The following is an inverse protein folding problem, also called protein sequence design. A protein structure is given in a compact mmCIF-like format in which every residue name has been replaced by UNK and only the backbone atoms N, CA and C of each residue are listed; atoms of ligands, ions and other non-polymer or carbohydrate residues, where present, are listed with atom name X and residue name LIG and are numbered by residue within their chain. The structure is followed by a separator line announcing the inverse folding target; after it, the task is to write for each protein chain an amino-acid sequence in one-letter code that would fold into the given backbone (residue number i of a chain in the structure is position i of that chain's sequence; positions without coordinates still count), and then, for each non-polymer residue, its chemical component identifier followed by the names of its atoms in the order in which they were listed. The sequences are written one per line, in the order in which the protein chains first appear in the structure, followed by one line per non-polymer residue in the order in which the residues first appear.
data_IF_984055662591
#
_entry.id   IF_984055662591
#
_cell.length_a   1.000
_cell.length_b   1.000
_cell.length_c   1.000
_cell.angle_alpha   90.00
_cell.angle_beta   90.00
_cell.angle_gamma   90.00
#
_symmetry.space_group_name_H-M   'P 1'
#
loop_
_entity.id
_entity.type
_entity.pdbx_description
1 polymer ?
#
# COMPACT_ATOMS: atom_id res chain seq x y z
N UNK A 1 -39.37 -32.89 -15.25
CA UNK A 1 -37.79 -32.17 -14.52
C UNK A 1 -37.45 -30.88 -14.52
N UNK A 2 -37.37 -30.77 -13.07
CA UNK A 2 -37.14 -28.96 -13.02
C UNK A 2 -35.89 -28.88 -13.55
N UNK A 3 -35.74 -27.91 -14.66
CA UNK A 3 -34.03 -27.27 -14.85
C UNK A 3 -33.99 -26.71 -14.40
N UNK A 4 -32.69 -27.07 -12.85
CA UNK A 4 -32.46 -26.35 -11.93
C UNK A 4 -31.33 -25.24 -12.46
N UNK A 5 -32.02 -24.21 -12.83
CA UNK A 5 -31.31 -23.17 -13.56
C UNK A 5 -29.62 -23.07 -12.89
N UNK A 6 -28.45 -23.05 -13.96
CA UNK A 6 -27.13 -23.68 -13.55
C UNK A 6 -26.67 -21.79 -13.42
N UNK A 7 -26.48 -21.91 -11.83
CA UNK A 7 -25.53 -20.85 -11.85
C UNK A 7 -24.81 -20.46 -12.87
N UNK A 8 -24.59 -18.92 -12.47
CA UNK A 8 -23.39 -18.13 -13.94
C UNK A 8 -22.15 -18.51 -13.03
N UNK A 9 -20.68 -18.41 -13.70
CA UNK A 9 -19.63 -18.38 -13.19
C UNK A 9 -19.66 -16.72 -12.34
N UNK A 10 -19.80 -15.81 -12.21
CA UNK A 10 -20.05 -14.78 -11.84
C UNK A 10 -20.60 -15.08 -9.97
N UNK A 11 -22.02 -15.73 -10.34
CA UNK A 11 -22.72 -16.25 -8.79
C UNK A 11 -22.02 -17.07 -8.35
N UNK A 12 -20.95 -18.24 -8.67
CA UNK A 12 -20.75 -19.03 -8.24
C UNK A 12 -19.04 -18.77 -7.20
N UNK A 13 -18.50 -17.40 -7.97
CA UNK A 13 -17.26 -16.71 -7.73
C UNK A 13 -17.71 -16.21 -6.20
N UNK A 14 -19.00 -15.21 -6.63
CA UNK A 14 -19.42 -14.67 -5.21
C UNK A 14 -19.59 -15.15 -4.05
N UNK A 15 -20.62 -16.36 -4.24
CA UNK A 15 -20.95 -17.48 -3.47
C UNK A 15 -19.93 -18.21 -2.38
N UNK A 16 -18.38 -18.22 -3.27
CA UNK A 16 -16.97 -18.90 -2.48
C UNK A 16 -16.76 -17.65 -1.53
N UNK A 17 -16.46 -16.24 -2.14
CA UNK A 17 -15.87 -15.15 -1.35
C UNK A 17 -16.65 -14.78 -0.44
N UNK A 18 -18.02 -14.65 -0.73
CA UNK A 18 -18.94 -14.55 0.47
C UNK A 18 -18.93 -15.55 1.90
N UNK A 19 -18.59 -16.91 1.51
CA UNK A 19 -18.59 -18.00 2.66
C UNK A 19 -17.07 -17.61 3.34
N UNK A 20 -16.17 -16.66 2.74
CA UNK A 20 -14.70 -16.40 3.95
C UNK A 20 -14.73 -15.14 3.86
N UNK A 21 -16.00 -14.18 3.97
CA UNK A 21 -15.79 -12.89 4.57
C UNK A 21 -15.64 -13.50 5.89
N UNK A 22 -14.61 -12.43 6.74
CA UNK A 22 -14.51 -12.35 7.93
C UNK A 22 -14.11 -11.12 8.34
N UNK A 23 -14.84 -9.75 7.97
CA UNK A 23 -14.89 -8.43 8.48
C UNK A 23 -14.45 -8.28 9.79
N UNK A 24 -13.69 -7.84 10.72
CA UNK A 24 -13.64 -7.49 11.84
C UNK A 24 -12.39 -8.31 12.36
N UNK A 25 -12.41 -9.65 11.58
CA UNK A 25 -11.42 -10.47 12.42
C UNK A 25 -10.11 -10.18 12.48
N UNK A 26 -9.19 -10.97 13.59
CA UNK A 26 -7.61 -10.30 13.64
C UNK A 26 -7.18 -11.41 12.86
N UNK A 27 -6.92 -10.79 11.81
CA UNK A 27 -5.76 -11.12 10.26
C UNK A 27 -4.54 -11.81 11.39
N UNK A 28 -3.65 -10.82 12.00
CA UNK A 28 -2.65 -10.97 12.67
C UNK A 28 -3.10 -12.56 14.28
N UNK A 29 -4.18 -12.90 14.47
CA UNK A 29 -4.52 -14.08 15.19
C UNK A 29 -4.26 -15.44 14.40
N UNK A 30 -5.16 -15.19 13.04
CA UNK A 30 -5.58 -16.01 11.99
C UNK A 30 -4.08 -16.45 11.31
N UNK A 31 -3.42 -15.59 11.09
CA UNK A 31 -1.52 -15.86 10.93
C UNK A 31 -1.01 -16.99 11.70
N UNK A 32 -1.08 -16.60 12.94
CA UNK A 32 -0.49 -17.44 14.07
C UNK A 32 -0.86 -18.49 14.06
N UNK A 33 -2.21 -18.66 13.56
CA UNK A 33 -3.07 -19.88 13.81
C UNK A 33 -3.09 -20.79 12.18
N UNK A 34 -2.02 -20.11 11.35
CA UNK A 34 -1.76 -20.76 10.43
C UNK A 34 -3.35 -20.92 9.33
N UNK A 35 -4.04 -20.01 9.03
CA UNK A 35 -5.42 -20.23 8.66
C UNK A 35 -5.95 -18.94 7.74
N UNK A 36 -4.95 -17.96 7.27
CA UNK A 36 -5.40 -16.71 6.80
C UNK A 36 -5.78 -17.32 5.52
N UNK A 37 -5.78 -18.24 4.93
CA UNK A 37 -6.37 -18.91 3.59
C UNK A 37 -7.70 -18.79 3.16
N UNK A 38 -8.02 -18.98 4.72
CA UNK A 38 -9.69 -19.35 4.88
C UNK A 38 -10.37 -17.82 4.96
N UNK A 39 -10.04 -17.12 5.20
CA UNK A 39 -10.37 -15.91 5.27
C UNK A 39 -10.29 -14.74 4.41
N UNK A 40 -11.13 -13.08 4.03
CA UNK A 40 -11.30 -11.95 3.39
C UNK A 40 -11.37 -11.03 4.66
N UNK A 41 -10.76 -10.23 4.85
CA UNK A 41 -10.66 -9.58 5.81
C UNK A 41 -11.05 -8.00 5.87
N UNK A 42 -11.10 -7.86 4.43
CA UNK A 42 -11.87 -6.14 4.65
C UNK A 42 -12.57 -6.48 2.71
N UNK A 43 -13.37 -5.37 2.82
CA UNK A 43 -14.52 -5.06 1.39
C UNK A 43 -13.26 -4.76 0.52
N UNK A 44 -12.27 -4.37 0.92
CA UNK A 44 -11.24 -3.84 -0.36
C UNK A 44 -10.77 -4.84 -0.97
N UNK A 45 -10.31 -5.81 -0.09
CA UNK A 45 -9.74 -7.03 -0.86
C UNK A 45 -10.91 -7.71 -1.35
N UNK A 46 -11.73 -8.12 -0.94
CA UNK A 46 -13.07 -8.68 -1.37
C UNK A 46 -13.41 -8.05 -3.14
N UNK A 47 -13.77 -6.79 -3.25
CA UNK A 47 -13.76 -6.34 -4.46
C UNK A 47 -12.87 -6.52 -5.16
N UNK A 48 -11.07 -6.36 -4.59
CA UNK A 48 -10.54 -6.36 -5.44
C UNK A 48 -10.38 -7.94 -6.15
N UNK A 49 -10.65 -8.76 -5.23
CA UNK A 49 -10.25 -10.56 -5.88
C UNK A 49 -11.73 -10.75 -6.55
N UNK A 50 -12.88 -10.40 -6.16
CA UNK A 50 -14.22 -10.48 -7.10
C UNK A 50 -14.12 -9.66 -8.27
N UNK A 51 -13.11 -8.78 -8.53
CA UNK A 51 -12.73 -8.48 -10.23
C UNK A 51 -12.06 -9.13 -10.81
N UNK A 52 -10.70 -9.75 -9.84
CA UNK A 52 -9.97 -10.04 -10.81
C UNK A 52 -10.28 -11.90 -11.19
N UNK A 53 -11.01 -12.15 -10.21
CA UNK A 53 -11.80 -13.61 -10.70
C UNK A 53 -12.75 -13.64 -11.82
N UNK A 54 -13.04 -11.97 -12.27
CA UNK A 54 -14.69 -12.08 -13.00
C UNK A 54 -13.90 -12.19 -14.17
N UNK A 55 -12.51 -11.21 -14.22
CA UNK A 55 -12.36 -11.33 -15.57
C UNK A 55 -11.25 -12.82 -16.33
N UNK A 56 -11.15 -13.46 -14.90
CA UNK A 56 -10.41 -15.17 -15.85
C UNK A 56 -11.85 -15.79 -15.64
N UNK A 57 -13.06 -15.66 -14.88
CA UNK A 57 -14.07 -16.11 -15.36
C UNK A 57 -14.29 -16.06 -16.96
N UNK A 58 -14.68 -14.69 -17.21
CA UNK A 58 -14.82 -14.36 -18.71
C UNK A 58 -14.19 -14.74 -19.57
N UNK A 59 -12.41 -15.12 -18.99
CA UNK A 59 -11.62 -15.53 -20.38
C UNK A 59 -12.16 -17.03 -20.64
N UNK A 60 -12.04 -17.63 -19.07
CA UNK A 60 -12.32 -19.34 -19.02
C UNK A 60 -13.99 -19.78 -19.81
N UNK A 61 -14.81 -18.66 -19.87
CA UNK A 61 -16.22 -18.57 -20.59
C UNK A 61 -15.96 -18.22 -22.24
N UNK A 62 -15.06 -17.46 -22.20
CA UNK A 62 -14.92 -17.12 -23.99
C UNK A 62 -14.08 -17.88 -24.67
N UNK A 63 -12.59 -18.17 -24.30
CA UNK A 63 -12.26 -19.17 -25.11
C UNK A 63 -12.28 -20.86 -24.84
N UNK A 64 -12.80 -21.69 -23.42
CA UNK A 64 -12.72 -22.91 -22.71
C UNK A 64 -14.61 -23.29 -23.59
N UNK A 65 -15.74 -22.26 -22.82
CA UNK A 65 -16.80 -22.54 -22.89
C UNK A 65 -17.08 -23.33 -21.29
N UNK A 66 -16.31 -22.72 -20.44
CA UNK A 66 -16.39 -23.45 -18.86
C UNK A 66 -17.86 -22.74 -18.26
N UNK A 67 -18.64 -23.71 -17.46
CA UNK A 67 -19.58 -23.19 -17.08
C UNK A 67 -19.51 -23.31 -15.63
N UNK A 68 -18.74 -23.74 -14.70
CA UNK A 68 -18.46 -23.99 -14.06
C UNK A 68 -16.77 -23.77 -12.97
N UNK A 69 -16.73 -23.25 -11.85
CA UNK A 69 -15.13 -22.40 -11.31
C UNK A 69 -14.43 -23.80 -11.41
N UNK A 70 -14.84 -24.79 -11.01
CA UNK A 70 -13.98 -26.47 -10.95
C UNK A 70 -13.63 -26.44 -12.59
N UNK A 71 -14.19 -26.24 -13.22
CA UNK A 71 -14.32 -26.35 -14.74
C UNK A 71 -13.12 -25.41 -15.29
N UNK A 72 -12.93 -24.18 -14.64
CA UNK A 72 -12.09 -23.13 -14.79
C UNK A 72 -10.63 -23.52 -14.49
N UNK A 73 -10.47 -24.68 -13.63
CA UNK A 73 -9.63 -24.17 -12.84
C UNK A 73 -7.84 -24.73 -13.54
N UNK A 74 -8.22 -25.76 -14.59
CA UNK A 74 -6.49 -26.30 -15.58
C UNK A 74 -6.64 -25.15 -16.20
N UNK A 75 -6.84 -23.99 -16.18
CA UNK A 75 -6.93 -22.88 -17.15
C UNK A 75 -6.32 -21.77 -16.44
N UNK A 76 -5.85 -21.85 -15.35
CA UNK A 76 -5.35 -20.88 -14.42
C UNK A 76 -3.98 -20.17 -14.89
N UNK A 77 -2.78 -21.35 -15.02
CA UNK A 77 -1.36 -20.67 -15.58
C UNK A 77 -1.62 -19.94 -17.01
N UNK A 78 -2.34 -20.72 -18.17
CA UNK A 78 -2.55 -20.01 -18.99
C UNK A 78 -3.37 -18.85 -19.32
N UNK A 79 -4.33 -18.48 -18.25
CA UNK A 79 -4.74 -17.24 -17.82
C UNK A 79 -3.77 -16.44 -17.36
N UNK A 80 -2.83 -16.77 -16.65
CA UNK A 80 -1.90 -15.93 -15.96
C UNK A 80 -0.61 -15.63 -17.52
N UNK A 81 -0.37 -16.68 -17.96
CA UNK A 81 0.18 -16.57 -19.45
C UNK A 81 -0.08 -15.38 -20.11
N UNK A 82 -1.48 -15.63 -20.21
CA UNK A 82 -2.08 -14.50 -21.09
C UNK A 82 -2.39 -13.10 -20.59
N UNK A 83 -2.23 -12.80 -19.00
CA UNK A 83 -1.93 -11.42 -18.61
C UNK A 83 -0.42 -10.74 -18.70
N UNK A 84 0.62 -11.75 -18.80
CA UNK A 84 1.43 -11.76 -18.74
C UNK A 84 1.97 -11.28 -20.06
N UNK A 85 1.18 -12.09 -21.18
CA UNK A 85 1.70 -11.10 -22.91
C UNK A 85 1.15 -10.04 -23.24
N UNK A 86 0.16 -9.60 -22.42
CA UNK A 86 -0.64 -8.43 -22.28
C UNK A 86 0.31 -7.68 -21.86
N UNK A 87 1.20 -7.95 -21.42
CA UNK A 87 2.30 -7.01 -20.69
C UNK A 87 1.76 -5.82 -19.72
N UNK A 88 1.07 -6.76 -18.83
CA UNK A 88 0.14 -6.14 -17.68
C UNK A 88 1.43 -6.22 -16.64
N UNK A 89 1.42 -5.01 -14.86
CA UNK A 89 2.05 -4.70 -14.46
C UNK A 89 2.29 -6.08 -13.91
N UNK A 90 3.07 -6.70 -13.43
CA UNK A 90 3.88 -7.74 -12.49
C UNK A 90 2.73 -7.56 -10.97
N UNK A 91 2.34 -6.01 -10.77
CA UNK A 91 1.65 -6.45 -9.54
C UNK A 91 -0.06 -6.18 -9.84
N UNK A 92 -0.42 -6.58 -10.72
CA UNK A 92 -1.66 -6.81 -11.58
C UNK A 92 -1.22 -8.49 -11.55
N UNK A 93 -0.72 -9.03 -11.80
CA UNK A 93 -0.61 -10.33 -11.99
C UNK A 93 -0.19 -10.98 -10.69
N UNK A 94 0.20 -10.69 -9.74
CA UNK A 94 0.52 -11.09 -8.94
C UNK A 94 -1.07 -10.93 -7.78
N UNK A 95 -1.78 -10.02 -8.21
CA UNK A 95 -3.15 -9.72 -7.55
C UNK A 95 -3.99 -10.52 -8.67
N UNK A 96 -4.01 -11.03 -9.36
CA UNK A 96 -4.73 -12.24 -10.34
C UNK A 96 -4.37 -13.38 -10.09
N UNK A 97 -2.90 -13.85 -9.43
CA UNK A 97 -2.62 -14.96 -8.87
C UNK A 97 -2.97 -15.29 -7.28
N UNK A 98 -3.57 -14.18 -7.00
CA UNK A 98 -3.81 -14.48 -5.44
C UNK A 98 -4.91 -14.15 -5.18
N UNK A 99 -6.32 -13.92 -6.07
CA UNK A 99 -6.91 -14.04 -6.52
C UNK A 99 -8.02 -15.20 -6.76
N UNK A 100 -6.87 -15.97 -7.51
CA UNK A 100 -7.33 -17.30 -7.90
C UNK A 100 -6.51 -18.09 -7.06
N UNK A 101 -5.77 -18.11 -6.20
CA UNK A 101 -5.09 -19.05 -5.04
C UNK A 101 -6.31 -19.02 -3.79
N UNK A 102 -7.07 -17.76 -3.64
CA UNK A 102 -8.19 -17.35 -3.02
C UNK A 102 -9.66 -18.19 -2.88
N UNK A 103 -10.00 -18.31 -4.41
CA UNK A 103 -10.53 -18.25 -5.09
C UNK A 103 -11.02 -20.21 -4.87
N UNK A 104 -9.65 -20.87 -4.94
CA UNK A 104 -9.33 -22.47 -5.67
C UNK A 104 -8.47 -22.85 -3.59
N UNK A 105 -8.66 -21.92 -3.09
CA UNK A 105 -7.95 -22.36 -1.18
C UNK A 105 -7.23 -23.16 -1.57
N UNK A 106 -6.05 -22.53 -2.57
CA UNK A 106 -4.53 -22.69 -2.89
C UNK A 106 -3.55 -22.30 -2.87
N UNK A 107 -2.28 -21.92 -2.52
CA UNK A 107 -1.14 -21.14 -2.76
C UNK A 107 -0.89 -20.83 -4.06
N UNK A 108 -0.38 -19.64 -4.13
CA UNK A 108 0.38 -19.06 -5.19
C UNK A 108 1.08 -19.65 -5.44
N UNK A 109 1.63 -20.23 -5.13
CA UNK A 109 3.12 -21.11 -5.37
C UNK A 109 2.83 -22.55 -6.34
N UNK A 110 1.30 -23.30 -6.19
CA UNK A 110 0.65 -23.75 -6.75
C UNK A 110 0.44 -23.10 -8.37
N UNK A 111 0.88 -21.98 -8.50
CA UNK A 111 0.41 -21.89 -9.98
C UNK A 111 2.05 -21.47 -10.83
N UNK A 112 2.28 -21.14 -11.95
CA UNK A 112 3.21 -20.84 -12.83
C UNK A 112 3.18 -19.79 -12.32
N UNK A 113 5.42 -19.45 -12.28
CA UNK A 113 5.57 -18.18 -11.70
C UNK A 113 5.42 -16.99 -12.17
N UNK A 114 4.80 -16.18 -11.37
CA UNK A 114 4.36 -14.69 -11.97
C UNK A 114 5.83 -13.94 -12.31
N UNK A 115 5.67 -12.35 -12.79
CA UNK A 115 7.01 -11.61 -12.77
C UNK A 115 7.14 -11.08 -11.01
N UNK A 116 8.20 -10.84 -10.90
CA UNK A 116 8.91 -10.36 -10.00
C UNK A 116 8.13 -8.86 -9.89
N UNK A 117 7.66 -8.33 -8.71
CA UNK A 117 7.09 -7.19 -8.66
C UNK A 117 8.77 -5.97 -8.26
N UNK A 118 9.11 -4.95 -9.32
CA UNK A 118 9.96 -3.88 -9.19
C UNK A 118 9.38 -2.75 -8.54
N UNK A 119 9.99 -1.72 -7.54
CA UNK A 119 9.83 -0.39 -7.22
C UNK A 119 10.25 0.41 -8.73
N UNK A 120 10.85 0.06 -9.35
CA UNK A 120 11.38 0.69 -10.26
C UNK A 120 10.35 0.99 -11.94
N UNK A 121 9.62 -0.39 -11.72
CA UNK A 121 8.71 -0.43 -12.49
C UNK A 121 7.05 0.33 -11.91
N UNK A 122 7.36 1.30 -10.09
CA UNK A 122 5.76 1.95 -10.24
C UNK A 122 6.19 2.93 -10.99
N UNK A 123 5.29 3.62 -11.91
CA UNK A 123 5.18 4.97 -12.45
C UNK A 123 4.40 5.59 -11.27
N UNK A 124 3.46 5.46 -10.87
CA UNK A 124 2.71 6.28 -10.67
C UNK A 124 2.66 7.13 -9.78
N UNK A 125 3.60 6.51 -8.77
CA UNK A 125 4.05 7.22 -7.47
C UNK A 125 5.50 8.17 -7.66
N UNK A 126 5.96 7.74 -8.63
CA UNK A 126 7.75 8.16 -9.05
C UNK A 126 7.97 8.32 -10.32
N UNK A 127 7.28 9.50 -10.81
CA UNK A 127 8.09 9.79 -12.22
C UNK A 127 6.74 10.32 -13.38
N UNK A 128 7.16 10.60 -14.28
CA UNK A 128 6.05 11.17 -14.99
C UNK A 128 4.22 10.45 -14.96
N UNK A 129 3.82 10.82 -14.67
CA UNK A 129 2.24 10.59 -14.45
C UNK A 129 1.47 10.80 -15.33
N UNK A 130 0.96 9.98 -16.39
CA UNK A 130 0.55 10.08 -17.61
C UNK A 130 -1.44 9.88 -17.41
N UNK A 131 -1.72 9.84 -16.08
CA UNK A 131 -2.37 10.08 -16.09
C UNK A 131 -3.57 10.79 -14.82
N UNK A 132 -2.56 11.16 -14.55
CA UNK A 132 -2.31 12.70 -13.68
C UNK A 132 -2.27 14.34 -14.81
N UNK A 133 -1.84 13.96 -16.07
CA UNK A 133 -1.98 15.22 -16.86
C UNK A 133 -2.44 16.44 -17.39
N UNK A 134 -4.16 15.86 -16.23
CA UNK A 134 -5.19 16.88 -16.69
C UNK A 134 -5.20 17.68 -15.43
N UNK A 135 -4.67 17.06 -14.04
CA UNK A 135 -4.24 17.76 -12.58
C UNK A 135 -3.22 19.15 -12.75
N UNK A 136 -3.47 19.90 -12.45
CA UNK A 136 -2.93 21.42 -12.21
C UNK A 136 -2.56 21.62 -10.98
N UNK A 137 -0.79 21.26 -11.03
CA UNK A 137 -0.40 21.48 -9.57
C UNK A 137 -0.43 22.90 -9.29
N UNK A 138 -0.73 24.28 -10.23
CA UNK A 138 -0.79 25.58 -9.83
C UNK A 138 -1.95 26.10 -9.50
N UNK A 139 -3.28 24.69 -9.79
CA UNK A 139 -4.67 25.11 -9.50
C UNK A 139 -4.92 24.39 -7.33
N UNK A 140 -3.69 23.74 -7.18
CA UNK A 140 -4.02 23.10 -6.28
C UNK A 140 -2.56 22.96 -5.14
N UNK A 141 -2.10 24.19 -5.69
CA UNK A 141 -0.49 24.38 -4.82
C UNK A 141 -0.78 24.47 -3.34
N UNK A 142 -1.53 24.83 -2.11
CA UNK A 142 -1.85 24.89 -0.75
C UNK A 142 -2.41 23.01 -0.53
N UNK A 143 -3.03 22.70 -1.37
CA UNK A 143 -3.21 20.83 -1.26
C UNK A 143 -1.59 20.22 -1.29
N UNK A 144 -1.50 20.54 -2.74
CA UNK A 144 0.36 20.26 -2.49
C UNK A 144 1.43 19.70 -1.44
N UNK A 145 1.31 21.18 -1.12
CA UNK A 145 2.27 21.76 -0.08
C UNK A 145 1.91 21.29 1.05
N UNK A 146 0.64 21.55 1.50
CA UNK A 146 -0.10 20.39 3.02
C UNK A 146 0.47 18.84 3.05
N UNK A 147 0.27 18.57 1.85
CA UNK A 147 0.02 17.27 2.13
C UNK A 147 2.03 16.60 1.92
N UNK A 148 2.77 17.76 1.39
CA UNK A 148 4.11 17.47 1.80
C UNK A 148 4.68 18.13 2.92
N UNK A 149 3.85 19.03 3.28
CA UNK A 149 4.07 18.83 5.00
C UNK A 149 3.74 18.38 5.91
N UNK A 150 2.74 17.61 5.52
CA UNK A 150 2.12 16.79 6.79
C UNK A 150 2.53 14.91 6.38
N UNK A 151 2.48 14.58 5.32
CA UNK A 151 2.54 12.74 4.97
C UNK A 151 1.36 12.13 5.54
N UNK A 152 0.25 12.90 5.12
CA UNK A 152 -1.31 12.02 5.83
C UNK A 152 -1.41 11.44 4.59
N UNK A 153 -2.31 10.67 4.95
CA UNK A 153 -3.00 9.56 3.65
C UNK A 153 -4.37 10.60 3.08
N UNK A 154 -4.78 10.10 1.89
CA UNK A 154 -5.69 10.75 1.43
C UNK A 154 -6.59 9.98 1.64
N UNK A 155 -7.20 9.32 2.86
CA UNK A 155 -8.65 9.06 3.56
C UNK A 155 -8.25 9.65 4.66
N UNK A 156 -7.17 10.06 5.30
CA UNK A 156 -7.22 11.35 6.55
C UNK A 156 -7.28 12.17 6.38
N UNK A 157 -6.50 13.00 4.86
CA UNK A 157 -8.00 14.42 4.34
C UNK A 157 -8.76 14.38 4.17
N UNK A 158 -9.33 13.37 4.07
CA UNK A 158 -10.87 13.46 3.12
C UNK A 158 -11.51 13.62 4.88
N UNK A 159 -11.10 13.49 6.14
CA UNK A 159 -11.94 13.44 7.05
C UNK A 159 -11.25 14.53 8.25
N UNK A 160 -9.86 15.20 7.52
CA UNK A 160 -9.31 16.21 8.77
C UNK A 160 -10.19 17.49 8.90
N UNK A 161 -10.44 18.10 10.30
CA UNK A 161 -10.71 19.03 10.55
C UNK A 161 -9.59 20.24 11.27
N UNK A 162 -9.49 21.15 10.98
CA UNK A 162 -8.76 22.33 11.57
C UNK A 162 -8.18 21.93 13.00
N UNK A 163 -9.29 21.72 13.82
CA UNK A 163 -8.92 21.41 15.09
C UNK A 163 -8.13 20.66 15.59
N UNK A 164 -7.30 19.39 14.81
CA UNK A 164 -6.73 18.57 14.48
C UNK A 164 -5.53 19.12 14.21
N UNK A 165 -4.75 20.44 14.59
CA UNK A 165 -3.42 20.48 14.36
C UNK A 165 -2.93 20.90 16.42
N UNK A 166 -2.26 20.59 16.85
CA UNK A 166 -1.25 20.98 18.12
C UNK A 166 -0.26 21.32 18.07
N UNK A 167 0.39 22.32 18.88
CA UNK A 167 1.83 22.61 19.60
C UNK A 167 2.29 22.10 20.53
N UNK A 168 3.34 21.43 20.41
CA UNK A 168 4.13 21.11 21.22
C UNK A 168 5.90 22.04 21.61
N UNK A 169 6.14 22.65 22.47
CA UNK A 169 7.31 23.08 22.06
C UNK A 169 7.61 23.77 21.29
N UNK A 170 7.08 24.30 20.49
CA UNK A 170 7.21 25.55 19.14
C UNK A 170 7.39 24.15 17.95
N UNK A 171 7.16 22.82 18.22
CA UNK A 171 6.83 21.68 16.86
C UNK A 171 4.96 21.85 16.62
N UNK A 172 4.81 21.70 15.34
CA UNK A 172 3.23 22.05 15.23
C UNK A 172 3.18 20.51 14.76
N UNK A 173 1.95 19.42 15.35
CA UNK A 173 1.60 18.18 14.76
C UNK A 173 0.66 17.96 14.43
N UNK A 174 -0.14 17.35 13.16
CA UNK A 174 -1.37 16.83 12.98
C UNK A 174 -1.68 15.62 13.82
N UNK A 175 -2.97 15.74 14.42
CA UNK A 175 -3.41 14.41 15.37
C UNK A 175 -4.15 13.75 14.31
N UNK A 176 -3.92 12.13 14.04
CA UNK A 176 -4.46 11.33 13.59
C UNK A 176 -4.72 10.08 13.82
N UNK A 177 -6.47 10.31 14.37
CA UNK A 177 -6.47 9.35 15.29
C UNK A 177 -7.62 8.18 14.78
N UNK A 178 -8.87 7.83 14.63
CA UNK A 178 -9.50 6.77 14.27
C UNK A 178 -9.64 7.20 12.92
N UNK A 179 -9.58 7.58 11.87
CA UNK A 179 -9.12 7.84 10.25
C UNK A 179 -7.82 7.05 9.82
N UNK A 180 -6.77 6.60 10.47
CA UNK A 180 -5.63 5.69 10.37
C UNK A 180 -6.16 4.72 9.77
N UNK A 181 -5.06 3.76 9.10
CA UNK A 181 -5.52 2.25 9.02
C UNK A 181 -5.24 1.66 9.58
N UNK A 182 -6.32 0.66 10.38
CA UNK A 182 -6.10 0.70 11.34
C UNK A 182 -6.60 1.15 12.52
N UNK A 183 -7.16 2.21 12.78
CA UNK A 183 -7.72 3.07 13.60
C UNK A 183 -6.47 3.38 14.90
N UNK A 184 -5.31 3.12 13.98
CA UNK A 184 -4.24 3.86 14.84
C UNK A 184 -4.05 5.34 15.47
N UNK A 185 -3.62 5.96 16.70
CA UNK A 185 -3.56 7.26 16.70
C UNK A 185 -2.00 7.40 16.46
N UNK A 186 -1.54 8.62 15.57
CA UNK A 186 -0.31 9.28 15.49
C UNK A 186 -0.17 10.73 15.28
N UNK A 187 0.65 11.46 15.99
CA UNK A 187 0.81 12.76 15.64
C UNK A 187 2.26 12.70 14.67
N UNK A 188 1.60 13.54 13.69
CA UNK A 188 2.30 13.55 12.30
C UNK A 188 2.96 15.43 12.26
N UNK A 189 4.27 15.08 12.62
CA UNK A 189 4.80 16.41 12.59
C UNK A 189 4.73 16.83 11.62
N UNK A 190 4.63 18.20 11.23
CA UNK A 190 4.35 19.64 10.36
C UNK A 190 5.79 19.82 9.84
N UNK A 191 5.73 19.65 8.62
CA UNK A 191 7.52 20.38 8.40
C UNK A 191 7.22 21.06 6.75
N UNK A 192 8.33 21.84 6.65
CA UNK A 192 8.25 22.70 5.15
C UNK A 192 8.02 23.35 5.54
N UNK A 193 6.74 23.72 4.37
CA UNK A 193 5.69 25.03 4.39
C UNK A 193 4.77 25.05 5.83
N UNK A 194 4.81 25.36 7.07
CA UNK A 194 4.20 25.28 8.60
C UNK A 194 3.17 26.46 7.95
N UNK A 195 3.67 27.50 8.12
CA UNK A 195 2.76 28.67 7.54
C UNK A 195 1.50 28.58 6.84
N UNK A 196 2.05 27.82 5.86
CA UNK A 196 0.10 27.40 4.94
C UNK A 196 -0.14 26.41 5.67
N UNK A 197 0.06 25.27 6.33
CA UNK A 197 -0.39 24.30 7.01
C UNK A 197 -1.28 24.84 8.48
N UNK A 198 -0.65 25.79 9.29
CA UNK A 198 -1.23 26.38 10.59
C UNK A 198 -2.21 27.47 9.97
N UNK A 199 -2.01 28.26 8.68
CA UNK A 199 -3.46 28.59 8.05
C UNK A 199 -4.61 28.24 7.90
N UNK A 200 -3.86 27.09 6.91
CA UNK A 200 -5.30 26.46 6.43
C UNK A 200 -6.25 25.62 7.79
N UNK A 201 -5.72 25.43 8.41
CA UNK A 201 -5.87 24.40 9.67
C UNK A 201 -6.92 25.60 10.52
N UNK A 202 -6.51 26.76 10.38
CA UNK A 202 -7.00 27.65 11.88
C UNK A 202 -8.02 28.11 10.77
N UNK A 203 -8.11 28.50 9.70
CA UNK A 203 -9.19 28.89 8.46
C UNK A 203 -10.20 27.95 8.50
N UNK A 204 -10.13 26.42 9.26
CA UNK A 204 -11.24 25.07 8.53
C UNK A 204 -11.67 25.33 10.79
N UNK A 205 -11.00 25.42 11.41
CA UNK A 205 -11.39 25.24 12.53
C UNK A 205 -12.30 23.72 12.70
N UNK A 206 -13.44 23.73 12.97
CA UNK A 206 -14.11 22.59 13.33
C UNK A 206 -14.90 21.96 12.19
N UNK A 207 -14.57 23.11 10.98
CA UNK A 207 -14.47 22.43 9.20
C UNK A 207 -13.52 21.68 8.93
N UNK A 208 -14.32 20.87 7.40
CA UNK A 208 -13.06 20.09 6.91
C UNK A 208 -11.81 20.96 6.42
N UNK A 209 -10.69 20.63 6.34
CA UNK A 209 -9.44 21.69 5.81
C UNK A 209 -9.92 21.42 4.36
N UNK A 210 -9.85 19.88 3.57
CA UNK A 210 -10.41 20.57 2.76
C UNK A 210 -11.24 19.91 1.89
N UNK A 211 -12.45 20.46 1.37
CA UNK A 211 -13.88 20.02 1.18
C UNK A 211 -13.51 18.80 -0.20
N UNK A 212 -12.85 18.86 -0.80
CA UNK A 212 -12.78 18.14 -2.26
C UNK A 212 -11.19 18.08 -2.39
N UNK A 213 -10.64 16.49 -2.31
CA UNK A 213 -9.36 16.00 -2.76
C UNK A 213 -9.72 15.67 -4.05
N UNK A 214 -8.72 16.18 -5.12
CA UNK A 214 -9.04 15.69 -6.40
C UNK A 214 -8.38 14.30 -6.64
N UNK A 215 -8.87 13.58 -7.47
CA UNK A 215 -8.47 12.02 -7.26
C UNK A 215 -7.56 11.88 -8.40
N UNK A 216 -6.93 12.74 -9.29
CA UNK A 216 -5.38 12.69 -9.81
C UNK A 216 -4.56 13.18 -8.50
N UNK A 217 -4.59 14.10 -8.22
CA UNK A 217 -3.98 14.22 -7.08
C UNK A 217 -3.13 13.23 -6.75
N UNK A 218 -1.30 13.36 -6.61
CA UNK A 218 -0.56 11.61 -6.42
C UNK A 218 -0.15 12.24 -4.85
N UNK A 219 -1.65 11.83 -3.30
CA UNK A 219 -1.00 11.96 -2.70
C UNK A 219 -0.39 10.75 -1.93
N UNK A 220 -0.09 9.80 -2.88
CA UNK A 220 0.81 8.74 -1.94
C UNK A 220 2.56 9.64 -2.53
N UNK A 221 2.66 9.94 -3.44
CA UNK A 221 3.96 10.47 -3.83
C UNK A 221 4.43 12.21 -3.00
N UNK A 222 3.36 13.02 -2.79
CA UNK A 222 3.56 13.77 -1.62
C UNK A 222 3.93 13.39 -0.25
N UNK A 223 3.23 12.05 0.34
CA UNK A 223 3.58 11.46 1.30
C UNK A 223 4.99 10.58 1.19
N UNK A 224 5.39 10.41 -0.21
CA UNK A 224 6.96 9.39 -0.06
C UNK A 224 8.09 10.92 0.10
N UNK A 225 7.67 12.12 -0.90
CA UNK A 225 8.48 13.43 -0.47
C UNK A 225 8.59 13.42 0.95
N UNK A 226 7.34 13.49 1.75
CA UNK A 226 7.48 13.99 3.26
C UNK A 226 8.09 12.72 3.99
N UNK A 227 8.05 12.06 3.61
CA UNK A 227 8.78 10.66 4.83
C UNK A 227 10.34 10.45 3.97
N UNK A 228 10.65 11.10 2.94
CA UNK A 228 11.97 11.66 2.12
C UNK A 228 12.50 12.58 3.27
N UNK A 229 12.05 13.45 3.14
CA UNK A 229 12.33 14.74 3.60
C UNK A 229 12.73 14.76 5.45
N UNK A 230 11.47 13.72 6.01
CA UNK A 230 11.68 13.25 7.71
C UNK A 230 13.50 12.39 7.94
N UNK A 231 13.14 11.57 6.57
CA UNK A 231 14.70 11.34 6.71
C UNK A 231 15.74 11.59 6.91
N UNK A 232 15.58 12.23 5.97
CA UNK A 232 17.23 13.61 5.45
C UNK A 232 17.39 14.38 6.93
N UNK A 233 16.24 15.02 7.31
CA UNK A 233 16.86 16.04 8.96
C UNK A 233 17.47 15.09 10.03
N UNK A 234 17.15 13.99 9.98
CA UNK A 234 17.62 13.20 10.93
C UNK A 234 18.93 11.92 10.57
N UNK A 235 18.90 11.65 9.32
CA UNK A 235 19.70 10.89 9.21
C UNK A 235 21.05 11.26 9.16
N UNK A 236 22.24 10.37 9.66
CA UNK A 236 23.88 10.45 9.46
C UNK A 236 24.48 10.01 8.48
N UNK A 237 25.25 10.03 8.13
CA UNK A 237 26.65 10.00 7.06
C UNK A 237 26.92 8.53 7.44
N UNK A 238 26.35 7.27 6.42
CA UNK A 238 26.48 5.69 6.64
C UNK A 238 28.19 5.51 7.21
N UNK A 239 28.83 6.39 6.46
CA UNK A 239 30.29 6.06 7.45
C UNK A 239 30.95 6.13 8.97
N UNK A 240 30.15 7.37 9.59
CA UNK A 240 30.11 7.52 10.28
C UNK A 240 29.46 7.11 11.44
N UNK A 241 28.38 6.11 11.10
CA UNK A 241 27.89 4.64 12.09
C UNK A 241 28.55 4.04 12.71
N UNK A 242 28.95 3.57 13.79
CA UNK A 242 30.22 2.70 14.17
C UNK A 242 29.30 1.61 13.81
N UNK A 243 30.90 0.42 13.72
CA UNK A 243 31.13 -0.78 13.85
C UNK A 243 30.67 -1.06 15.36
N UNK A 244 29.21 -1.59 15.68
CA UNK A 244 29.01 -1.90 17.33
C UNK A 244 28.02 -3.22 17.38
N UNK A 245 28.40 -4.16 15.97
CA UNK A 245 28.23 -5.56 16.45
C UNK A 245 28.97 -6.33 15.78
N UNK A 246 29.22 -7.68 15.83
CA UNK A 246 29.56 -9.11 15.09
C UNK A 246 28.79 -10.04 15.03
N UNK A 247 28.95 -10.66 13.42
CA UNK A 247 28.05 -11.38 13.18
C UNK A 247 28.91 -12.99 13.88
N UNK A 248 28.11 -13.68 14.43
CA UNK A 248 28.26 -14.56 15.02
C UNK A 248 28.85 -15.63 14.29
N UNK A 249 28.30 -16.28 12.83
CA UNK A 249 28.75 -16.82 12.15
C UNK A 249 30.06 -16.44 11.39
N UNK A 250 30.01 -15.05 11.04
CA UNK A 250 31.62 -14.71 10.38
C UNK A 250 32.74 -14.17 11.34
N UNK A 251 32.15 -13.79 12.25
CA UNK A 251 32.91 -13.18 13.35
C UNK A 251 33.63 -11.39 12.64
N UNK A 252 32.78 -11.00 11.50
CA UNK A 252 32.92 -9.69 11.05
C UNK A 252 32.35 -8.63 11.69
N UNK A 253 32.74 -7.94 11.99
CA UNK A 253 31.98 -6.38 12.62
C UNK A 253 31.11 -5.71 11.81
N UNK A 254 29.97 -5.74 12.16
CA UNK A 254 29.04 -4.71 11.31
C UNK A 254 28.65 -3.57 12.06
N UNK A 255 27.60 -2.90 10.97
CA UNK A 255 26.94 -1.31 12.03
C UNK A 255 25.34 -2.12 11.96
N UNK A 256 25.05 -2.46 13.44
CA UNK A 256 23.97 -2.91 13.53
C UNK A 256 22.97 -1.96 13.10
N UNK A 257 22.87 -0.53 13.39
CA UNK A 257 22.11 0.48 13.17
C UNK A 257 22.02 0.86 11.39
N UNK A 258 22.79 0.23 10.97
CA UNK A 258 22.54 0.24 9.05
C UNK A 258 21.79 -0.68 9.06
N UNK A 259 20.63 -0.21 8.26
CA UNK A 259 19.58 -1.12 7.23
C UNK A 259 20.22 -1.23 5.74
N UNK A 260 20.46 -2.16 5.49
CA UNK A 260 20.56 -2.69 3.99
C UNK A 260 19.24 -3.21 3.48
N UNK A 261 19.04 -2.11 2.04
CA UNK A 261 17.87 -2.42 1.64
C UNK A 261 18.11 -3.83 0.58
N UNK A 262 16.52 -4.41 0.20
CA UNK A 262 17.32 -5.61 -0.59
C UNK A 262 16.03 -5.74 -1.88
N UNK A 263 16.23 -7.18 -2.75
CA UNK A 263 15.49 -6.92 -4.05
C UNK A 263 16.08 -6.04 -4.90
N UNK A 264 15.10 -5.01 -5.55
CA UNK A 264 15.68 -4.09 -6.60
C UNK A 264 16.76 -2.68 -6.31
N UNK A 265 16.13 -3.08 -4.80
CA UNK A 265 17.18 -2.01 -4.04
C UNK A 265 18.55 -2.23 -3.33
N UNK A 266 18.76 -3.49 -3.35
CA UNK A 266 20.21 -4.32 -3.01
C UNK A 266 21.50 -2.97 -3.48
N UNK A 267 22.18 -3.00 -2.36
CA UNK A 267 23.65 -2.09 -2.26
C UNK A 267 23.06 -0.67 -1.89
N UNK A 268 21.84 -0.42 -1.78
CA UNK A 268 20.94 1.01 -0.77
C UNK A 268 21.40 0.71 0.37
N UNK A 269 22.09 1.90 1.20
CA UNK A 269 21.87 1.59 2.88
C UNK A 269 21.38 2.53 3.61
N UNK A 270 20.67 2.47 4.72
CA UNK A 270 19.91 3.74 5.25
C UNK A 270 19.96 3.54 6.89
N UNK A 271 20.22 4.94 7.46
CA UNK A 271 20.23 5.11 8.68
C UNK A 271 19.28 4.38 9.65
N UNK A 272 19.02 3.54 10.10
CA UNK A 272 18.03 2.89 10.84
C UNK A 272 16.94 3.82 12.13
N UNK A 273 18.06 4.40 12.44
CA UNK A 273 17.24 5.49 13.27
C UNK A 273 16.41 6.88 12.71
N UNK A 274 17.16 7.21 11.54
CA UNK A 274 15.95 8.15 11.01
C UNK A 274 14.68 7.57 10.40
N UNK A 275 14.86 5.79 9.76
CA UNK A 275 14.11 5.39 8.99
C UNK A 275 12.97 5.29 10.31
N UNK A 276 13.09 5.43 11.25
CA UNK A 276 12.31 5.16 12.43
C UNK A 276 11.46 6.13 12.76
N UNK A 277 12.20 7.45 12.35
CA UNK A 277 11.52 8.51 12.83
C UNK A 277 10.73 8.93 11.57
N UNK A 278 10.96 8.69 10.36
CA UNK A 278 10.37 8.84 9.18
C UNK A 278 8.64 7.14 9.33
N UNK A 279 9.27 6.45 9.88
CA UNK A 279 8.08 5.29 10.26
C UNK A 279 7.15 5.98 11.28
N UNK A 280 7.56 6.43 12.04
CA UNK A 280 6.72 6.69 13.22
C UNK A 280 5.45 8.53 12.68
N UNK A 281 6.68 9.36 12.34
CA UNK A 281 5.94 10.52 11.35
C UNK A 281 4.57 9.70 10.46
N UNK A 282 5.14 8.91 9.75
CA UNK A 282 3.57 7.81 8.60
C UNK A 282 3.19 6.96 9.15
N UNK A 283 3.16 6.98 10.91
CA UNK A 283 2.37 5.66 11.26
C UNK A 283 2.19 3.97 10.84
N UNK A 284 4.00 3.79 10.81
CA UNK A 284 4.24 2.58 10.39
C UNK A 284 5.12 1.83 11.22
N UNK A 285 5.05 0.37 12.09
CA UNK A 285 5.36 -0.40 12.66
C UNK A 285 6.53 -1.10 12.02
N UNK A 286 7.07 -0.98 11.12
CA UNK A 286 8.47 -1.38 10.40
C UNK A 286 9.30 -0.38 9.78
N UNK A 287 10.09 -0.31 9.69
CA UNK A 287 11.23 0.52 8.46
C UNK A 287 11.35 -0.13 7.55
N UNK A 288 11.28 -0.83 7.25
CA UNK A 288 11.05 -2.07 6.16
C UNK A 288 10.40 -1.37 5.24
N UNK A 289 9.01 -0.89 5.68
CA UNK A 289 8.22 -0.68 4.90
C UNK A 289 8.03 1.02 4.30
N UNK A 290 9.02 1.72 5.23
CA UNK A 290 9.46 2.85 5.07
C UNK A 290 10.99 3.05 4.12
N UNK A 291 11.95 2.08 4.04
CA UNK A 291 12.96 1.91 2.90
C UNK A 291 12.18 1.15 1.84
N UNK A 292 11.37 0.48 1.96
CA UNK A 292 10.84 -0.04 0.62
C UNK A 292 10.36 0.61 -0.13
N UNK A 293 8.99 1.49 0.22
CA UNK A 293 8.00 2.09 -0.15
C UNK A 293 8.10 3.69 -0.54
N UNK A 294 8.99 4.15 0.58
CA UNK A 294 8.53 5.61 0.66
C UNK A 294 9.82 6.85 0.62
N UNK A 295 10.71 6.09 1.35
CA UNK A 295 12.06 7.06 1.36
C UNK A 295 12.44 7.04 -0.41
N UNK A 296 13.51 8.07 -0.93
CA UNK A 296 13.82 7.82 -2.14
C UNK A 296 15.20 8.83 -1.67
N UNK A 297 16.06 8.05 -1.90
CA UNK A 297 17.21 8.90 -2.08
C UNK A 297 18.10 8.79 -3.57
#
# INVERSE_FOLDING_TARGET
MSHKNKKSLVRQIQETFDSMLAIGRSKHQDKINGCTENYIYSWSTYKDYMRQANYFAKYCKQKHGCKTIEGCRPYVDEYLQYRIDRNLSAYTIKLDAAALAKLYQCSTTDFMQTPQRKRKDITRSRGIKIRDIHFSAKNNRELIEFCRSTGLRRRELKVLTGDKIINKGGTYYIVVDRAGKGGRYREAPVIGNIENVVNLMSKAGKEKVFSKIPVAADIHGYRSEYATNIYKMHAREIKEIPFDAYNRGTGRAYQSSVYHCRGDRKGIKMDKLAMLEASKALGHNRISVVGEHYINL
#
